data_IF_617351711288
#
_entry.id   IF_617351711288
#
_cell.length_a   1.000
_cell.length_b   1.000
_cell.length_c   1.000
_cell.angle_alpha   90.00
_cell.angle_beta   90.00
_cell.angle_gamma   90.00
#
_symmetry.space_group_name_H-M   'P 1'
#
loop_
_entity.id
_entity.type
_entity.pdbx_description
1 polymer ?
#
# COMPACT_ATOMS: atom_id res chain seq x y z
N UNK A 1 1.88 -15.52 2.40
CA UNK A 1 2.28 -13.99 2.95
C UNK A 1 3.08 -13.62 4.25
N UNK A 2 4.02 -13.33 4.42
CA UNK A 2 4.85 -13.13 5.73
C UNK A 2 4.28 -12.06 6.63
N UNK A 3 3.90 -10.65 6.26
CA UNK A 3 3.08 -10.17 7.03
C UNK A 3 3.80 -9.54 8.24
N UNK A 4 3.67 -8.85 9.35
CA UNK A 4 4.24 -7.87 10.39
C UNK A 4 3.50 -7.70 11.30
N UNK A 5 4.49 -8.04 12.74
CA UNK A 5 3.75 -7.90 13.70
C UNK A 5 3.00 -6.94 14.46
N UNK A 6 3.51 -5.86 13.64
CA UNK A 6 2.74 -4.37 14.03
C UNK A 6 3.10 -3.36 13.09
N UNK A 7 1.90 -2.59 11.98
CA UNK A 7 2.09 -1.64 11.63
C UNK A 7 3.76 -0.83 11.58
N UNK A 8 4.11 -0.64 12.54
CA UNK A 8 5.16 0.09 13.24
C UNK A 8 6.07 -0.60 12.82
N UNK A 9 6.53 -2.06 12.46
CA UNK A 9 7.60 -2.62 12.64
C UNK A 9 8.35 -3.44 11.57
N UNK A 10 7.22 -3.60 10.39
CA UNK A 10 8.39 -3.49 9.34
C UNK A 10 7.38 -2.69 8.23
N UNK A 11 7.81 -2.78 7.07
CA UNK A 11 7.17 -2.76 5.74
C UNK A 11 6.15 -4.37 5.63
N UNK A 12 4.90 -4.25 5.24
CA UNK A 12 4.58 -5.69 4.62
C UNK A 12 4.22 -5.82 3.48
N UNK A 13 4.55 -7.55 3.12
CA UNK A 13 4.68 -7.57 2.03
C UNK A 13 2.81 -7.69 1.46
N UNK A 14 2.48 -8.07 0.11
CA UNK A 14 0.75 -7.17 -0.65
C UNK A 14 0.49 -8.20 -1.77
N UNK A 15 -0.76 -8.29 -2.20
CA UNK A 15 -0.99 -9.60 -3.25
C UNK A 15 -1.96 -8.36 -4.23
N UNK A 16 -1.81 -8.58 -5.36
CA UNK A 16 -2.88 -8.06 -6.26
C UNK A 16 -3.50 -9.50 -6.77
N UNK A 17 -5.09 -9.06 -6.57
CA UNK A 17 -6.00 -10.36 -6.81
C UNK A 17 -6.62 -9.26 -8.38
N UNK A 18 -6.72 -10.15 -9.38
CA UNK A 18 -7.81 -9.98 -10.50
C UNK A 18 -9.06 -9.58 -10.18
N UNK A 19 -9.71 -8.99 -10.86
CA UNK A 19 -11.13 -9.32 -11.25
C UNK A 19 -11.72 -10.47 -11.54
N UNK A 20 -12.76 -10.54 -10.93
CA UNK A 20 -13.69 -12.14 -11.35
C UNK A 20 -12.68 -13.30 -10.87
N UNK A 21 -11.54 -13.08 -9.56
CA UNK A 21 -10.52 -13.88 -9.36
C UNK A 21 -11.72 -14.22 -8.04
N UNK A 22 -11.75 -16.06 -7.50
CA UNK A 22 -11.95 -16.40 -5.87
C UNK A 22 -10.59 -16.15 -5.15
N UNK A 23 -10.76 -15.63 -4.23
CA UNK A 23 -9.14 -15.76 -2.92
C UNK A 23 -9.50 -16.21 -1.76
N UNK A 24 -9.23 -17.27 -1.03
CA UNK A 24 -9.35 -17.29 0.24
C UNK A 24 -8.17 -16.37 1.09
N UNK A 25 -8.59 -16.37 2.18
CA UNK A 25 -7.41 -15.87 3.06
C UNK A 25 -7.59 -16.74 4.41
N UNK A 26 -6.63 -17.46 4.93
CA UNK A 26 -6.15 -18.55 5.90
C UNK A 26 -5.13 -18.14 6.82
N UNK A 27 -5.02 -18.59 8.31
CA UNK A 27 -4.13 -18.04 9.08
C UNK A 27 -4.60 -18.94 10.26
N UNK A 28 -3.38 -19.80 10.64
CA UNK A 28 -3.46 -20.52 12.07
C UNK A 28 -3.84 -19.91 13.17
N UNK A 29 -2.95 -18.50 12.93
CA UNK A 29 -2.36 -17.57 13.83
C UNK A 29 -3.21 -16.31 13.97
N UNK A 30 -4.28 -16.50 12.77
CA UNK A 30 -4.76 -14.89 12.60
C UNK A 30 -4.54 -14.16 12.04
N UNK A 31 -4.94 -12.72 11.93
CA UNK A 31 -4.27 -11.77 11.44
C UNK A 31 -4.93 -10.44 10.86
N UNK A 32 -4.18 -9.26 10.51
CA UNK A 32 -4.90 -8.01 10.12
C UNK A 32 -4.48 -7.89 9.30
N UNK A 33 -5.75 -8.16 7.95
CA UNK A 33 -5.73 -7.71 6.58
C UNK A 33 -6.69 -6.43 6.14
N UNK A 34 -5.64 -5.69 5.18
CA UNK A 34 -6.55 -4.31 4.22
C UNK A 34 -7.27 -5.08 3.35
N UNK A 35 -8.32 -4.73 2.48
CA UNK A 35 -8.10 -4.94 1.23
C UNK A 35 -8.74 -4.09 0.53
N UNK A 36 -8.22 -3.50 -0.32
CA UNK A 36 -8.25 -2.11 -1.15
C UNK A 36 -8.73 -2.76 -2.50
N UNK A 37 -9.94 -2.47 -2.50
CA UNK A 37 -10.67 -2.70 -4.12
C UNK A 37 -11.01 -1.63 -4.91
N UNK A 38 -10.81 -1.79 -5.76
CA UNK A 38 -11.54 -0.74 -6.78
C UNK A 38 -12.73 -1.20 -8.34
N UNK A 39 -13.51 -0.84 -8.97
CA UNK A 39 -13.84 -0.96 -9.67
C UNK A 39 -12.92 -0.73 -10.85
N UNK A 40 -12.77 -2.41 -11.66
CA UNK A 40 -11.75 -2.08 -12.70
C UNK A 40 -12.25 -3.00 -14.21
N UNK A 41 -11.77 -2.33 -15.49
CA UNK A 41 -11.97 -2.51 -16.57
C UNK A 41 -11.12 -3.52 -17.13
N UNK A 42 -9.58 -4.03 -17.15
CA UNK A 42 -8.99 -4.92 -17.43
C UNK A 42 -8.41 -6.03 -16.11
N UNK A 43 -8.69 -7.19 -16.60
CA UNK A 43 -7.74 -8.28 -15.69
C UNK A 43 -6.08 -8.50 -15.78
N UNK A 44 -5.66 -8.17 -15.25
CA UNK A 44 -4.35 -8.67 -14.65
C UNK A 44 -4.26 -9.33 -14.26
N UNK A 45 -3.18 -10.59 -14.34
CA UNK A 45 -2.39 -11.87 -13.63
C UNK A 45 -2.54 -11.21 -12.46
N UNK A 46 -2.80 -12.68 -10.84
CA UNK A 46 -2.39 -12.35 -9.87
C UNK A 46 -0.96 -12.34 -9.55
N UNK A 47 -0.75 -11.80 -8.54
CA UNK A 47 0.76 -11.47 -8.22
C UNK A 47 0.73 -11.30 -6.84
N UNK A 48 2.28 -11.71 -6.34
CA UNK A 48 2.74 -11.20 -5.13
C UNK A 48 3.44 -10.33 -5.11
N UNK A 49 3.40 -9.14 -4.52
CA UNK A 49 4.42 -8.23 -3.58
C UNK A 49 5.14 -8.16 -2.79
N UNK A 50 6.52 -8.75 -2.71
CA UNK A 50 7.08 -8.91 -1.37
C UNK A 50 7.77 -8.23 -0.65
N UNK A 51 8.02 -7.98 0.48
CA UNK A 51 8.32 -6.43 1.25
C UNK A 51 8.84 -5.82 1.05
N UNK A 52 10.22 -7.15 0.55
CA UNK A 52 12.12 -6.17 0.24
C UNK A 52 11.46 -5.29 -0.45
N UNK A 53 10.88 -5.58 -1.78
CA UNK A 53 10.36 -5.11 -2.97
C UNK A 53 9.69 -3.66 -3.24
N UNK A 54 9.23 -3.78 -1.92
CA UNK A 54 8.39 -2.10 -1.64
C UNK A 54 9.08 -1.53 -1.84
N UNK A 55 9.17 0.20 -2.71
CA UNK A 55 9.77 1.30 -2.54
C UNK A 55 9.76 2.16 -1.19
N UNK A 56 10.81 2.52 -0.17
CA UNK A 56 10.34 3.26 1.01
C UNK A 56 11.09 4.45 0.85
N UNK A 57 9.86 5.57 0.68
CA UNK A 57 10.52 6.65 0.43
C UNK A 57 10.52 7.53 1.98
N UNK A 58 11.56 8.74 1.97
CA UNK A 58 11.70 9.62 2.83
C UNK A 58 11.26 10.93 2.31
N UNK A 59 9.84 11.30 2.88
CA UNK A 59 9.43 12.55 2.21
C UNK A 59 9.04 13.84 3.03
N UNK A 60 9.24 15.03 2.30
CA UNK A 60 9.40 16.06 3.17
C UNK A 60 10.50 16.21 4.21
N UNK A 61 10.71 18.04 5.25
CA UNK A 61 11.63 17.57 6.00
C UNK A 61 10.90 18.30 7.08
N UNK A 62 11.83 18.34 8.17
CA UNK A 62 11.04 19.06 9.70
C UNK A 62 10.08 18.66 10.31
N UNK A 63 8.96 19.57 10.53
CA UNK A 63 7.46 19.44 11.25
C UNK A 63 6.53 18.38 9.78
N UNK A 64 7.13 17.94 8.65
CA UNK A 64 6.39 17.71 6.98
C UNK A 64 7.56 16.40 7.02
N UNK A 65 8.12 15.48 8.11
CA UNK A 65 8.88 14.42 7.72
C UNK A 65 8.43 13.32 7.69
N UNK A 66 8.21 12.50 6.69
CA UNK A 66 7.47 10.84 6.90
C UNK A 66 8.08 9.89 5.97
N UNK A 67 8.18 8.69 6.59
CA UNK A 67 8.08 7.59 5.51
C UNK A 67 6.96 7.47 4.70
N UNK A 68 7.41 7.27 3.29
CA UNK A 68 6.26 6.43 2.63
C UNK A 68 6.51 4.97 1.97
N UNK A 69 5.44 4.23 2.00
CA UNK A 69 5.81 2.47 1.90
C UNK A 69 5.25 2.12 0.53
N UNK A 70 5.16 2.38 -0.53
CA UNK A 70 5.09 2.46 -2.03
C UNK A 70 4.19 1.04 -2.08
N UNK A 71 3.50 0.46 -1.62
CA UNK A 71 2.89 -0.82 -2.01
C UNK A 71 2.64 -0.99 -3.25
N UNK A 72 1.56 -0.47 -4.03
CA UNK A 72 1.24 0.08 -5.61
C UNK A 72 0.98 1.61 -6.08
N UNK A 73 1.81 2.18 -5.40
CA UNK A 73 1.81 3.76 -6.18
C UNK A 73 1.91 3.71 -7.67
N UNK A 74 1.09 4.84 -8.70
CA UNK A 74 1.48 4.85 -10.18
C UNK A 74 2.77 4.74 -10.39
N UNK A 75 2.91 4.16 -11.24
CA UNK A 75 4.38 3.93 -12.24
C UNK A 75 4.89 2.48 -11.46
N UNK A 76 4.69 2.24 -9.97
CA UNK A 76 5.59 1.44 -9.34
C UNK A 76 5.10 -0.09 -9.43
N UNK A 77 4.07 -0.75 -8.92
CA UNK A 77 3.12 -1.87 -9.64
C UNK A 77 2.05 -2.32 -10.30
N UNK A 78 2.31 -2.77 -10.89
CA UNK A 78 0.82 -2.56 -12.36
C UNK A 78 -0.39 -3.09 -11.74
N UNK A 79 -1.54 -2.07 -11.88
CA UNK A 79 -2.92 -2.53 -10.98
C UNK A 79 -3.69 -1.55 -12.22
N UNK A 80 -4.91 -1.80 -12.53
CA UNK A 80 -5.90 -1.22 -13.50
C UNK A 80 -5.81 0.06 -12.54
N UNK A 81 -7.11 -0.21 -11.56
CA UNK A 81 -7.29 1.58 -11.20
C UNK A 81 -6.87 1.49 -9.68
N UNK A 82 -6.14 0.55 -8.90
CA UNK A 82 -5.94 0.64 -7.47
C UNK A 82 -4.82 1.54 -7.42
N UNK A 83 -4.42 2.00 -6.74
CA UNK A 83 -3.32 2.92 -5.84
C UNK A 83 -3.24 2.67 -4.32
N UNK A 84 -2.01 1.97 -3.67
CA UNK A 84 -2.00 1.79 -2.33
C UNK A 84 -0.76 2.67 -2.21
N UNK A 85 -0.53 3.48 -0.71
CA UNK A 85 0.47 3.73 -0.33
C UNK A 85 0.57 4.22 1.13
N UNK A 86 1.01 3.69 2.18
CA UNK A 86 0.97 3.48 3.47
C UNK A 86 2.03 4.12 4.22
N UNK A 87 1.27 5.44 4.95
CA UNK A 87 2.27 6.91 5.41
C UNK A 87 2.94 6.50 6.85
N UNK A 88 3.92 6.55 7.15
CA UNK A 88 4.17 6.73 8.67
C UNK A 88 4.60 7.97 8.78
N UNK A 89 3.71 9.00 9.78
CA UNK A 89 3.79 9.87 10.45
C UNK A 89 4.06 10.01 11.55
N UNK A 90 5.54 10.55 12.43
CA UNK A 90 6.14 10.86 13.36
C UNK A 90 4.80 11.56 14.47
N UNK A 91 4.90 11.31 15.46
CA UNK A 91 4.20 11.98 16.44
C UNK A 91 4.71 13.98 16.02
N UNK A 92 4.01 14.89 16.26
CA UNK A 92 4.20 16.11 15.96
C UNK A 92 3.95 16.51 14.72
N UNK A 93 4.32 15.35 13.42
CA UNK A 93 4.63 16.11 12.20
C UNK A 93 3.17 15.67 11.57
N UNK A 94 3.16 16.48 10.07
CA UNK A 94 2.19 16.81 9.25
C UNK A 94 2.49 16.03 8.12
N UNK A 95 1.15 15.29 7.75
CA UNK A 95 1.06 14.22 6.67
C UNK A 95 0.20 14.77 5.32
N UNK A 96 0.16 14.51 4.00
CA UNK A 96 -0.74 15.44 3.13
C UNK A 96 -0.65 16.56 2.74
N UNK A 97 0.51 16.86 3.35
CA UNK A 97 1.00 18.31 4.06
C UNK A 97 2.41 18.69 2.38
N UNK A 98 1.93 19.33 1.68
CA UNK A 98 1.24 20.80 1.56
C UNK A 98 0.07 20.35 0.92
N UNK A 99 -1.43 20.84 1.32
CA UNK A 99 -2.62 20.62 0.87
C UNK A 99 -2.90 20.74 -0.88
N UNK A 100 -3.02 19.45 -1.17
CA UNK A 100 -3.36 19.67 -2.85
C UNK A 100 -4.75 18.40 -2.70
N UNK A 101 -4.92 18.61 -3.85
CA UNK A 101 -6.59 17.20 -4.16
C UNK A 101 -5.81 16.77 -5.79
N UNK A 102 -7.11 15.92 -5.74
CA UNK A 102 -6.70 14.84 -7.19
C UNK A 102 -8.16 14.90 -7.66
N UNK A 103 -9.01 15.71 -7.44
CA UNK A 103 -10.41 15.58 -7.71
C UNK A 103 -11.10 15.73 -9.08
N UNK A 104 -9.96 16.74 -9.44
CA UNK A 104 -10.36 17.43 -11.52
C UNK A 104 -8.88 18.36 -11.60
N UNK A 105 -9.11 18.92 -12.57
CA UNK A 105 -8.39 19.93 -13.03
C UNK A 105 -9.62 20.53 -14.30
#
# INVERSE_FOLDING_TARGET
>A
MRGRSSVFGAVSDFAYLPRDARAEISSGAGGRFALAGATCGRRLPARYGPAPEVPVELRGAGRAGRQVNNLAQAGGFACDRLMVVEVLTPAGNWSSYPPHKHDEA
#
